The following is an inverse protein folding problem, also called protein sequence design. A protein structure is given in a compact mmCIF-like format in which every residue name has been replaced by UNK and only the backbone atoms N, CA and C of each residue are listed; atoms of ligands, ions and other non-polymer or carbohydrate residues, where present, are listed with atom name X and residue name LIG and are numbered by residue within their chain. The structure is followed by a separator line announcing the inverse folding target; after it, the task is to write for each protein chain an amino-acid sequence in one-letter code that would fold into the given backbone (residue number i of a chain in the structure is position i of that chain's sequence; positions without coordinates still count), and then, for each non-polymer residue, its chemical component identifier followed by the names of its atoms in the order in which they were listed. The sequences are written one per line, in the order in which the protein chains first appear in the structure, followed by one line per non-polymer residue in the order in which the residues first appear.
data_IF_563207694783
#
_entry.id   IF_563207694783
#
_cell.length_a   1.000
_cell.length_b   1.000
_cell.length_c   1.000
_cell.angle_alpha   90.00
_cell.angle_beta   90.00
_cell.angle_gamma   90.00
#
_symmetry.space_group_name_H-M   'P 1'
#
loop_
_entity.id
_entity.type
_entity.pdbx_description
1 polymer ?
#
# COMPACT_ATOMS: atom_id res chain seq x y z
N UNK A 1 -11.41 -7.44 3.50
CA UNK A 1 -11.53 -8.75 3.94
C UNK A 1 -12.93 -9.02 3.32
N UNK A 2 -14.35 -8.17 3.09
CA UNK A 2 -14.83 -8.93 2.16
C UNK A 2 -14.97 -9.24 1.01
N UNK A 3 -14.47 -8.29 0.21
CA UNK A 3 -13.63 -8.74 -1.04
C UNK A 3 -13.04 -9.85 -1.20
N UNK A 4 -12.37 -10.47 -0.34
CA UNK A 4 -11.02 -11.28 -0.43
C UNK A 4 -11.87 -12.53 0.11
N UNK A 5 -12.65 -12.62 1.08
CA UNK A 5 -13.17 -13.83 1.59
C UNK A 5 -14.77 -14.29 1.60
N UNK A 6 -15.62 -13.16 0.52
CA UNK A 6 -16.85 -13.16 0.12
C UNK A 6 -17.67 -12.99 1.35
N UNK A 7 -17.48 -12.76 2.88
CA UNK A 7 -18.36 -12.57 3.77
C UNK A 7 -17.74 -11.34 4.52
N UNK A 8 -18.50 -10.49 5.40
CA UNK A 8 -17.78 -9.50 6.29
C UNK A 8 -17.32 -10.56 7.60
N UNK A 9 -15.91 -9.45 7.77
CA UNK A 9 -15.29 -10.45 8.96
C UNK A 9 -16.57 -10.52 10.54
N UNK A 10 -16.06 -11.38 11.37
CA UNK A 10 -16.32 -11.20 12.64
C UNK A 10 -15.32 -10.28 13.42
N UNK A 11 -15.55 -9.50 14.61
CA UNK A 11 -14.61 -8.85 15.32
C UNK A 11 -12.94 -9.17 15.41
N UNK A 12 -12.98 -10.63 16.06
CA UNK A 12 -11.54 -11.18 15.97
C UNK A 12 -11.42 -11.31 14.39
N UNK A 13 -11.58 -11.66 13.52
CA UNK A 13 -11.08 -11.74 12.05
C UNK A 13 -10.39 -10.19 11.46
N UNK A 14 -11.44 -9.57 11.97
CA UNK A 14 -10.55 -7.97 11.58
C UNK A 14 -9.43 -7.37 12.27
N UNK A 15 -9.40 -7.97 13.48
CA UNK A 15 -8.43 -7.46 14.40
C UNK A 15 -6.98 -8.15 13.68
N UNK A 16 -7.50 -9.75 13.46
CA UNK A 16 -6.30 -10.27 12.59
C UNK A 16 -6.13 -9.98 11.38
N UNK A 17 -6.63 -9.51 10.46
CA UNK A 17 -6.62 -8.89 9.14
C UNK A 17 -5.90 -7.91 9.06
N UNK A 18 -6.02 -6.60 10.32
CA UNK A 18 -5.87 -5.64 9.99
C UNK A 18 -4.50 -5.18 10.48
N UNK A 19 -3.90 -6.25 11.67
CA UNK A 19 -2.94 -6.17 12.34
C UNK A 19 -2.09 -6.90 11.06
N UNK A 20 -2.25 -8.12 10.42
CA UNK A 20 -1.84 -9.10 9.01
C UNK A 20 -1.27 -7.87 8.03
N UNK A 21 -2.22 -6.79 7.71
CA UNK A 21 -1.69 -5.91 7.16
C UNK A 21 -1.03 -4.63 7.25
N UNK A 22 -0.92 -4.26 8.63
CA UNK A 22 -0.25 -3.03 8.75
C UNK A 22 1.14 -3.93 9.16
N UNK A 23 1.39 -4.70 9.58
CA UNK A 23 2.72 -5.93 9.84
C UNK A 23 3.05 -5.63 8.23
N UNK A 24 3.20 -6.28 7.33
CA UNK A 24 2.82 -6.05 5.80
C UNK A 24 3.31 -4.51 4.77
N UNK A 25 3.21 -3.56 5.53
CA UNK A 25 3.08 -2.75 4.81
C UNK A 25 4.54 -1.77 4.46
N UNK A 26 5.60 -2.39 5.42
CA UNK A 26 6.98 -1.77 5.21
C UNK A 26 7.81 -2.57 3.92
N UNK A 27 7.91 -1.87 3.00
CA UNK A 27 8.67 -2.18 1.68
C UNK A 27 10.33 -2.96 2.45
N UNK A 28 10.75 -3.91 1.48
CA UNK A 28 11.89 -4.20 1.72
C UNK A 28 13.00 -3.24 1.06
N UNK A 29 14.26 -2.30 2.28
CA UNK A 29 14.59 -1.25 2.05
C UNK A 29 15.94 -1.23 0.62
N UNK A 30 15.93 -2.40 -0.05
CA UNK A 30 16.19 -2.41 -1.69
C UNK A 30 15.50 -1.59 -2.32
N UNK A 31 14.17 -1.11 -2.21
CA UNK A 31 13.33 -0.87 -2.96
C UNK A 31 13.60 0.65 -2.69
N UNK A 32 13.93 1.07 -1.80
CA UNK A 32 14.02 2.40 -1.85
C UNK A 32 15.26 2.99 -2.86
N UNK A 33 16.15 2.01 -3.25
CA UNK A 33 17.29 1.99 -4.09
C UNK A 33 16.60 1.89 -5.84
N UNK A 34 15.64 1.14 -5.46
CA UNK A 34 15.01 1.01 -6.82
C UNK A 34 14.57 2.17 -7.18
N UNK A 35 13.65 3.07 -6.36
CA UNK A 35 13.11 4.25 -6.80
C UNK A 35 14.25 5.20 -7.37
N UNK A 36 15.22 5.65 -6.60
CA UNK A 36 16.53 6.93 -6.85
C UNK A 36 16.73 6.01 -8.31
N UNK A 37 16.59 4.95 -9.45
CA UNK A 37 16.79 4.64 -10.91
C UNK A 37 15.85 5.46 -11.76
N UNK A 38 14.77 5.97 -10.84
CA UNK A 38 14.05 6.80 -12.23
C UNK A 38 14.14 8.30 -12.37
N UNK A 39 14.04 8.88 -13.25
CA UNK A 39 14.02 10.10 -13.32
C UNK A 39 13.01 10.95 -12.25
N UNK A 40 13.50 11.92 -11.91
CA UNK A 40 12.62 12.88 -10.96
C UNK A 40 11.05 13.53 -11.52
N UNK A 41 11.53 13.85 -12.99
CA UNK A 41 10.42 13.94 -13.83
C UNK A 41 9.34 12.93 -14.15
N UNK A 42 9.36 11.82 -13.67
CA UNK A 42 8.98 10.50 -14.09
C UNK A 42 7.25 10.69 -13.56
N UNK A 43 6.24 10.42 -14.36
CA UNK A 43 5.24 10.61 -14.02
C UNK A 43 5.10 9.21 -12.78
N UNK A 44 4.06 9.77 -11.69
CA UNK A 44 3.94 8.80 -10.64
C UNK A 44 3.81 7.62 -10.42
N UNK A 45 2.50 7.55 -11.98
CA UNK A 45 2.22 6.10 -12.79
C UNK A 45 2.78 5.49 -13.01
N UNK A 46 3.81 5.99 -13.84
CA UNK A 46 4.91 4.92 -14.52
C UNK A 46 6.15 4.53 -13.53
N UNK A 47 6.36 4.84 -12.73
CA UNK A 47 7.01 4.42 -11.34
C UNK A 47 5.99 3.43 -10.57
N UNK A 48 4.97 3.84 -10.50
CA UNK A 48 4.25 2.59 -9.69
C UNK A 48 4.29 1.50 -10.71
N UNK A 49 4.17 1.49 -11.87
CA UNK A 49 4.01 0.28 -12.73
C UNK A 49 5.28 -0.67 -12.34
N UNK A 50 6.31 0.09 -12.47
CA UNK A 50 7.46 -0.44 -12.35
C UNK A 50 7.98 -1.20 -11.08
N UNK A 51 7.65 -0.03 -10.28
CA UNK A 51 7.21 -0.89 -8.88
C UNK A 51 6.72 -1.99 -8.50
N UNK A 52 5.63 -2.19 -9.03
CA UNK A 52 4.61 -3.24 -8.68
C UNK A 52 5.59 -4.38 -9.59
N UNK A 53 5.69 -4.09 -10.91
CA UNK A 53 6.62 -5.08 -11.33
C UNK A 53 7.62 -5.34 -11.24
N UNK A 54 8.84 -4.61 -10.17
CA UNK A 54 9.72 -5.39 -9.43
C UNK A 54 9.49 -6.19 -8.10
N UNK A 55 7.85 -5.99 -7.47
CA UNK A 55 7.68 -7.15 -6.77
C UNK A 55 8.22 -8.36 -6.50
N UNK A 56 7.89 -8.93 -8.08
CA UNK A 56 8.24 -10.16 -8.53
C UNK A 56 9.73 -11.00 -8.09
N UNK A 57 10.68 -9.88 -8.34
CA UNK A 57 11.99 -10.23 -8.39
C UNK A 57 12.17 -10.16 -6.71
N UNK A 58 11.52 -9.50 -5.79
CA UNK A 58 11.49 -9.49 -4.49
C UNK A 58 11.44 -10.15 -3.44
N UNK A 59 10.44 -10.42 -4.05
CA UNK A 59 9.22 -11.32 -3.36
C UNK A 59 8.72 -12.80 -4.05
N UNK A 60 9.78 -13.84 -4.89
CA UNK A 60 9.68 -14.97 -5.50
C UNK A 60 9.65 -16.12 -4.22
N UNK A 61 9.21 -15.67 -3.13
CA UNK A 61 8.72 -16.84 -2.22
C UNK A 61 7.05 -17.14 -2.29
N UNK A 62 6.77 -16.54 -3.00
CA UNK A 62 5.14 -16.76 -2.70
C UNK A 62 4.54 -16.31 -4.68
N UNK A 63 5.19 -16.96 -5.36
CA UNK A 63 4.89 -16.92 -7.06
C UNK A 63 3.80 -17.93 -7.22
N UNK A 64 3.83 -19.02 -7.05
CA UNK A 64 3.47 -20.27 -7.51
C UNK A 64 1.66 -20.04 -7.31
N UNK A 65 1.09 -19.67 -8.50
CA UNK A 65 -0.25 -19.51 -8.72
C UNK A 65 -1.19 -20.93 -8.32
N UNK A 66 -0.69 -22.18 -8.00
CA UNK A 66 -1.02 -22.79 -7.81
C UNK A 66 -1.37 -23.80 -6.11
N UNK A 67 -0.68 -22.66 -5.37
CA UNK A 67 -0.31 -23.10 -4.00
C UNK A 67 -1.60 -22.05 -3.48
N UNK A 68 -2.36 -22.66 -3.03
CA UNK A 68 -3.22 -21.71 -1.87
C UNK A 68 -3.28 -20.55 -1.25
N UNK A 69 -1.54 -21.38 -0.16
CA UNK A 69 -0.80 -20.01 0.72
C UNK A 69 -0.24 -19.07 0.26
N UNK A 70 0.44 -19.45 -1.16
CA UNK A 70 0.77 -18.65 -1.61
C UNK A 70 0.55 -17.45 -2.49
N UNK A 71 -1.10 -17.87 -3.15
CA UNK A 71 -2.12 -16.57 -3.34
C UNK A 71 -2.35 -16.15 -2.42
N UNK A 72 -2.53 -16.22 -1.09
CA UNK A 72 -2.98 -15.73 -0.21
C UNK A 72 -1.85 -14.72 0.27
N UNK A 73 -0.24 -15.19 0.71
CA UNK A 73 0.85 -14.61 1.27
C UNK A 73 0.97 -13.46 -0.40
N UNK A 74 0.43 -13.26 -0.95
CA UNK A 74 0.96 -12.12 -2.35
C UNK A 74 -0.07 -11.53 -2.80
N UNK A 75 -1.30 -11.90 -2.08
CA UNK A 75 -2.78 -10.86 -1.99
C UNK A 75 -2.57 -9.89 -0.67
N UNK A 76 -2.45 -10.18 -0.01
CA UNK A 76 -2.12 -10.01 1.59
C UNK A 76 -1.00 -8.56 1.34
N UNK A 77 0.27 -9.52 0.63
CA UNK A 77 1.60 -8.10 0.18
C UNK A 77 1.01 -7.29 -0.44
N UNK A 78 0.39 -7.56 -1.60
CA UNK A 78 -0.13 -6.33 -2.26
C UNK A 78 -0.98 -4.93 -1.85
N UNK A 79 -1.95 -6.16 -1.43
CA UNK A 79 -3.05 -5.35 -0.47
C UNK A 79 -2.14 -3.82 0.84
N UNK A 80 -1.05 -4.78 1.71
CA UNK A 80 -0.61 -3.68 2.31
C UNK A 80 0.51 -3.03 1.67
N UNK A 81 1.49 -3.36 1.00
CA UNK A 81 3.19 -2.72 0.12
C UNK A 81 2.09 -1.43 -0.96
N UNK A 82 0.73 -2.12 -1.57
CA UNK A 82 0.59 -0.88 -2.55
C UNK A 82 0.83 0.61 -1.65
N UNK A 83 -0.23 0.88 -1.27
CA UNK A 83 -0.15 2.74 -0.31
C UNK A 83 1.30 3.01 0.07
N UNK A 84 2.29 2.22 0.36
CA UNK A 84 3.70 2.37 0.68
C UNK A 84 4.22 2.85 -0.32
N UNK A 85 3.86 1.96 -1.74
CA UNK A 85 4.92 2.45 -2.78
C UNK A 85 3.89 3.66 -3.20
N UNK A 86 2.68 3.84 -3.57
CA UNK A 86 2.05 4.83 -4.14
C UNK A 86 2.36 6.43 -3.43
N UNK A 87 2.47 6.21 -1.77
CA UNK A 87 3.03 7.50 -1.18
C UNK A 87 4.97 7.59 -1.28
N UNK A 88 5.49 6.53 -1.46
CA UNK A 88 6.87 6.85 -1.87
C UNK A 88 6.61 7.46 -3.30
N UNK A 89 6.22 7.15 -4.61
CA UNK A 89 5.88 7.62 -5.75
C UNK A 89 5.75 8.85 -5.84
N UNK A 90 4.74 9.44 -4.77
CA UNK A 90 4.51 10.93 -4.49
C UNK A 90 5.68 12.00 -3.80
N UNK A 91 6.30 11.04 -2.97
CA UNK A 91 7.42 11.86 -1.96
C UNK A 91 8.29 12.15 -3.47
N UNK A 92 8.72 10.88 -4.19
CA UNK A 92 9.80 11.16 -5.33
C UNK A 92 9.51 12.20 -6.05
N UNK A 93 8.24 12.08 -6.65
CA UNK A 93 8.33 13.26 -7.76
C UNK A 93 7.93 14.59 -7.17
N UNK A 94 8.29 14.79 -5.83
CA UNK A 94 8.04 16.11 -5.33
C UNK A 94 9.32 16.64 -4.57
N UNK A 95 10.32 15.35 -4.89
CA UNK A 95 11.80 15.48 -3.86
C UNK A 95 11.87 15.30 -2.83
N UNK A 96 10.79 14.84 -1.59
CA UNK A 96 10.61 14.78 -0.49
C UNK A 96 11.54 13.53 0.26
N UNK A 97 11.64 13.27 1.36
CA UNK A 97 11.95 11.87 1.89
C UNK A 97 10.95 11.02 1.60
N UNK A 98 11.13 9.69 1.84
CA UNK A 98 10.38 8.88 2.31
C UNK A 98 9.70 8.52 3.55
N UNK A 99 8.61 8.04 4.01
CA UNK A 99 8.38 8.32 5.43
C UNK A 99 7.48 6.42 5.34
N UNK A 100 8.05 6.28 6.70
CA UNK A 100 7.98 4.72 6.67
C UNK A 100 5.98 4.79 7.44
N UNK A 101 5.67 3.24 6.91
CA UNK A 101 4.36 3.19 7.81
C UNK A 101 4.18 2.90 9.03
N UNK A 102 3.19 3.50 9.92
CA UNK A 102 2.72 3.54 11.28
C UNK A 102 1.80 2.40 11.62
N UNK A 103 2.19 1.29 12.82
CA UNK A 103 1.00 0.67 13.03
C UNK A 103 0.17 1.05 14.11
N UNK A 104 0.34 2.50 14.51
CA UNK A 104 -0.74 3.06 15.43
C UNK A 104 -1.48 3.37 14.38
N UNK A 105 -2.14 4.18 13.42
CA UNK A 105 -2.66 4.77 12.23
C UNK A 105 -3.61 3.82 12.08
N UNK A 106 -4.54 4.34 11.41
CA UNK A 106 -5.64 3.08 10.55
C UNK A 106 -4.53 3.19 9.06
N UNK A 107 -5.80 2.51 8.56
CA UNK A 107 -4.71 2.32 6.94
C UNK A 107 -5.21 3.30 5.53
N UNK A 108 -5.95 4.30 6.02
CA UNK A 108 -6.50 5.60 5.44
C UNK A 108 -5.48 6.78 5.80
N UNK A 109 -5.47 6.58 7.40
CA UNK A 109 -4.69 7.81 8.18
C UNK A 109 -2.90 7.65 7.71
N UNK A 110 -2.07 6.14 7.68
CA UNK A 110 -1.30 5.88 7.60
C UNK A 110 -0.68 6.24 6.07
N UNK A 111 -1.44 6.45 5.24
CA UNK A 111 -1.48 6.59 3.86
C UNK A 111 -1.26 8.00 3.65
N UNK A 112 -2.43 9.13 4.36
CA UNK A 112 -2.10 10.38 4.58
C UNK A 112 -0.49 10.75 5.29
N UNK A 113 -0.47 10.26 6.39
CA UNK A 113 0.55 10.08 7.06
C UNK A 113 2.15 10.06 6.16
N UNK A 114 2.31 8.82 5.25
CA UNK A 114 3.04 8.74 4.37
C UNK A 114 3.38 9.55 3.40
N UNK A 115 2.35 10.00 2.89
CA UNK A 115 2.10 11.81 1.41
C UNK A 115 2.56 12.50 2.01
N UNK A 116 2.34 13.07 3.15
CA UNK A 116 2.02 14.59 3.64
C UNK A 116 3.31 14.78 4.57
N UNK A 117 3.30 14.04 5.81
CA UNK A 117 4.04 13.99 7.02
C UNK A 117 5.78 14.76 6.31
N UNK A 118 6.54 15.57 6.31
CA UNK A 118 7.66 15.74 6.52
C UNK A 118 8.17 15.48 8.17
N UNK A 119 10.31 15.48 8.39
CA UNK A 119 10.56 15.37 9.04
C UNK A 119 10.68 16.25 9.88
N UNK A 120 10.37 17.80 9.56
CA UNK A 120 10.55 18.74 10.05
C UNK A 120 9.58 19.40 11.09
N UNK A 121 8.52 18.53 10.79
CA UNK A 121 7.21 19.27 11.73
C UNK A 121 6.43 17.47 11.95
N UNK A 122 5.89 17.57 13.36
CA UNK A 122 4.57 16.80 13.47
C UNK A 122 3.85 16.91 12.46
N UNK A 123 2.84 15.89 11.87
CA UNK A 123 1.71 15.33 10.53
C UNK A 123 0.60 15.34 11.77
N UNK A 124 -0.20 16.34 11.61
CA UNK A 124 -1.65 16.02 12.07
C UNK A 124 -2.30 15.34 11.47
N UNK A 125 -3.02 14.16 12.00
CA UNK A 125 -3.95 13.46 11.08
C UNK A 125 -5.49 14.46 11.08
N UNK A 126 -5.89 14.99 10.32
CA UNK A 126 -7.21 15.39 9.88
C UNK A 126 -8.25 14.19 9.88
N UNK A 127 -9.06 14.43 11.18
CA UNK A 127 -10.47 12.77 11.17
C UNK A 127 -11.39 12.64 10.06
N UNK A 128 -11.54 14.37 9.34
CA UNK A 128 -12.31 14.36 8.22
C UNK A 128 -11.56 14.09 6.85
N UNK A 129 -10.15 14.23 6.62
CA UNK A 129 -9.46 14.01 5.64
C UNK A 129 -9.51 12.29 5.62
N UNK A 130 -8.86 11.73 7.00
CA UNK A 130 -9.12 10.26 7.00
C UNK A 130 -10.18 9.55 6.57
N UNK A 131 -10.80 10.20 7.07
CA UNK A 131 -13.01 9.06 6.72
C UNK A 131 -12.59 9.74 5.55
N UNK A 132 -12.56 10.63 4.85
CA UNK A 132 -13.14 11.07 3.07
C UNK A 132 -12.01 9.98 2.52
N UNK A 133 -10.40 10.06 2.76
CA UNK A 133 -9.75 9.03 2.17
C UNK A 133 -10.13 7.43 2.29
N UNK A 134 -10.81 7.18 3.28
CA UNK A 134 -11.62 5.33 3.38
C UNK A 134 -12.45 5.64 2.73
N UNK A 135 -12.91 6.20 2.46
CA UNK A 135 -14.53 6.36 1.52
C UNK A 135 -13.83 6.70 0.19
N UNK A 136 -12.70 7.18 -0.04
CA UNK A 136 -12.23 7.07 -1.57
C UNK A 136 -12.18 5.84 -1.98
N UNK A 137 -11.30 4.95 -0.92
CA UNK A 137 -10.64 3.50 -1.36
C UNK A 137 -11.90 2.79 -1.16
N UNK A 138 -13.15 2.67 -0.56
CA UNK A 138 -13.73 1.84 -0.29
C UNK A 138 -14.83 1.82 -1.71
N UNK A 139 -14.64 3.13 -2.04
CA UNK A 139 -16.29 3.11 -3.08
C UNK A 139 -15.19 2.97 -4.83
N UNK A 140 -13.91 2.66 -4.68
CA UNK A 140 -12.93 2.62 -5.87
C UNK A 140 -12.46 1.05 -5.76
N UNK A 141 -13.10 -0.14 -4.28
CA UNK A 141 -12.40 -0.87 -4.01
C UNK A 141 -12.31 -2.13 -5.11
N UNK A 142 -13.79 -2.21 -5.74
CA UNK A 142 -14.40 -3.04 -7.11
C UNK A 142 -14.85 -2.22 -8.16
N UNK A 143 -14.93 -2.91 -9.27
CA UNK A 143 -15.97 -1.92 -10.33
C UNK A 143 -16.50 -3.28 -11.62
N UNK A 144 -16.33 -4.76 -10.96
CA UNK A 144 -16.85 -5.49 -11.72
C UNK A 144 -15.56 -6.23 -12.67
N UNK A 145 -16.41 -6.14 -14.03
CA UNK A 145 -15.22 -6.62 -15.48
C UNK A 145 -15.48 -5.73 -16.31
N UNK A 146 -14.24 -4.47 -15.55
CA UNK A 146 -13.52 -3.22 -15.98
C UNK A 146 -12.59 -3.72 -16.74
N UNK A 147 -11.98 -2.78 -17.84
CA UNK A 147 -10.66 -3.49 -18.40
C UNK A 147 -9.54 -3.44 -17.97
N UNK A 148 -9.55 -3.02 -16.55
CA UNK A 148 -8.23 -3.09 -15.37
C UNK A 148 -8.44 -4.60 -14.35
N UNK A 149 -9.41 -5.38 -14.40
CA UNK A 149 -9.67 -6.12 -13.64
C UNK A 149 -9.22 -7.77 -14.44
#
# INVERSE_FOLDING_TARGET
YLLLYGELPTKQEKIDFDRCIMQHMMVHEQFTRFFHGFRRDSHPMAVMVACLGAMSAFYHDSIDIKDAQQRMIAAIRLISKVPTLAAMAYKYSIGQAFVYPRNDLSYAANFLHMCFSVPCEEYKINPVLSRAMDRIFTLHADHEQNAST
#
